data_IF_785213372109
#
_entry.id   IF_785213372109
#
_cell.length_a   1.000
_cell.length_b   1.000
_cell.length_c   1.000
_cell.angle_alpha   90.00
_cell.angle_beta   90.00
_cell.angle_gamma   90.00
#
_symmetry.space_group_name_H-M   'P 1'
#
loop_
_entity.id
_entity.type
_entity.pdbx_description
1 polymer ?
#
# COMPACT_ATOMS: atom_id res chain seq x y z
N UNK A 1 12.64 0.99 7.37
CA UNK A 1 12.76 0.76 5.78
C UNK A 1 11.79 -0.13 5.51
N UNK A 2 10.67 0.06 4.61
CA UNK A 2 9.31 -0.65 4.35
C UNK A 2 10.17 -1.42 2.81
N UNK A 3 10.09 -2.62 2.75
CA UNK A 3 9.91 -3.56 1.80
C UNK A 3 8.64 -3.20 0.85
N UNK A 4 7.64 -2.60 1.39
CA UNK A 4 6.18 -2.05 0.33
C UNK A 4 7.47 -1.06 -0.88
N UNK A 5 6.74 -0.43 -1.96
CA UNK A 5 7.33 0.12 -2.93
C UNK A 5 6.14 0.75 -3.72
N UNK A 6 6.02 2.15 -3.71
CA UNK A 6 4.56 2.77 -4.51
C UNK A 6 5.55 3.27 -5.83
N UNK A 7 4.28 2.46 -7.32
CA UNK A 7 5.14 2.71 -8.17
C UNK A 7 4.17 4.00 -9.31
N UNK A 8 4.16 4.68 -9.31
CA UNK A 8 3.11 5.73 -10.71
C UNK A 8 3.16 4.79 -11.94
N UNK A 9 1.97 4.84 -12.34
CA UNK A 9 1.69 3.96 -13.52
C UNK A 9 1.22 5.46 -14.21
N UNK A 10 0.90 6.00 -14.52
CA UNK A 10 1.01 7.36 -15.29
C UNK A 10 0.09 8.20 -15.31
N UNK A 11 0.05 9.52 -14.88
CA UNK A 11 -0.50 10.78 -14.53
C UNK A 11 -0.95 10.36 -13.26
N UNK A 12 -2.29 10.47 -12.50
CA UNK A 12 -2.11 10.72 -10.94
C UNK A 12 -2.52 9.17 -10.69
N UNK A 13 -1.91 8.14 -11.21
CA UNK A 13 -2.47 6.83 -10.58
C UNK A 13 -1.27 6.20 -10.27
N UNK A 14 -1.05 5.75 -9.16
CA UNK A 14 0.07 5.12 -8.68
C UNK A 14 -1.40 3.43 -7.83
N UNK A 15 0.25 2.59 -8.04
CA UNK A 15 -0.10 1.41 -7.44
C UNK A 15 0.50 0.62 -6.39
N UNK A 16 0.50 0.59 -5.37
CA UNK A 16 0.90 0.06 -4.01
C UNK A 16 1.49 -1.22 -4.07
N UNK A 17 2.58 -2.03 -3.60
CA UNK A 17 3.27 -3.19 -3.71
C UNK A 17 1.77 -4.48 -3.00
N UNK A 18 1.68 -4.01 -1.60
CA UNK A 18 0.46 -4.70 -0.95
C UNK A 18 -1.13 -4.07 -0.85
N UNK A 19 -1.17 -3.08 -1.75
CA UNK A 19 -2.71 -3.28 -2.29
C UNK A 19 -2.46 -3.21 -4.27
N UNK A 20 -2.74 -4.95 -4.45
CA UNK A 20 -2.72 -4.94 -6.20
C UNK A 20 -4.31 -4.65 -6.42
N UNK A 21 -4.05 -4.32 -7.61
CA UNK A 21 -5.76 -4.09 -8.10
C UNK A 21 -6.14 -2.65 -7.81
N UNK A 22 -5.75 -2.01 -6.92
CA UNK A 22 -6.39 -0.86 -6.95
C UNK A 22 -5.10 0.48 -7.29
N UNK A 23 -5.97 0.79 -7.90
CA UNK A 23 -5.70 2.40 -8.50
C UNK A 23 -5.98 3.85 -7.24
N UNK A 24 -4.56 3.96 -7.22
CA UNK A 24 -4.42 5.33 -5.71
C UNK A 24 -3.83 6.45 -6.33
N UNK A 25 -4.97 7.80 -5.55
CA UNK A 25 -4.05 8.53 -6.17
C UNK A 25 -2.25 9.01 -6.05
N UNK A 26 -1.81 10.03 -6.22
CA UNK A 26 -0.74 10.69 -5.78
C UNK A 26 -0.95 10.86 -3.63
N UNK A 27 -1.47 11.38 -3.12
CA UNK A 27 -1.88 11.47 -2.01
C UNK A 27 -2.08 10.13 -1.40
N UNK A 28 -3.37 9.34 -2.25
CA UNK A 28 -3.42 7.51 -1.44
C UNK A 28 -2.27 7.13 -1.49
N UNK A 29 -1.76 6.53 -2.49
CA UNK A 29 -0.05 6.42 -2.57
C UNK A 29 0.61 6.84 -0.99
N UNK A 30 0.46 7.99 -1.11
CA UNK A 30 1.75 8.52 0.12
C UNK A 30 1.14 7.97 1.47
N UNK A 31 0.07 8.02 1.46
CA UNK A 31 -0.81 7.33 2.67
C UNK A 31 -1.12 5.90 2.77
N UNK A 32 -0.77 5.22 2.38
CA UNK A 32 -0.38 3.82 1.84
C UNK A 32 1.03 3.53 2.22
N UNK A 33 2.01 4.38 1.59
CA UNK A 33 3.12 4.03 2.32
C UNK A 33 3.63 4.55 4.02
N UNK A 34 2.58 5.57 4.52
CA UNK A 34 3.16 5.95 5.56
C UNK A 34 2.71 4.64 6.66
N UNK A 35 1.48 4.16 6.10
CA UNK A 35 1.01 2.90 6.96
C UNK A 35 1.77 2.05 6.61
N UNK A 36 2.21 1.79 5.56
CA UNK A 36 3.47 0.66 5.74
C UNK A 36 4.57 1.00 6.35
N UNK A 37 4.87 1.92 6.73
CA UNK A 37 6.19 2.34 7.83
C UNK A 37 5.84 2.10 8.66
N UNK A 38 4.77 3.06 9.63
CA UNK A 38 4.32 2.77 10.74
C UNK A 38 4.49 1.26 11.31
N UNK A 39 3.86 0.32 10.30
CA UNK A 39 3.52 -0.65 11.08
C UNK A 39 5.00 -1.66 10.95
N UNK A 40 5.28 -1.55 10.06
CA UNK A 40 6.70 -2.28 9.60
C UNK A 40 8.04 -1.72 10.23
N UNK A 41 7.69 -0.47 11.39
CA UNK A 41 9.07 -0.30 12.41
C UNK A 41 8.18 -0.75 13.25
N UNK A 42 7.20 -1.01 14.26
CA UNK A 42 6.87 -1.40 15.37
C UNK A 42 5.79 -2.08 15.22
N UNK A 43 5.16 -2.86 16.50
CA UNK A 43 3.79 -2.53 16.89
C UNK A 43 2.98 -1.79 17.24
N UNK A 44 1.94 -1.41 16.32
CA UNK A 44 1.29 0.27 16.77
C UNK A 44 0.58 0.38 18.38
N UNK A 45 0.90 1.65 18.91
CA UNK A 45 0.37 1.52 20.32
C UNK A 45 -0.81 2.08 19.83
N UNK A 46 -1.54 1.76 20.95
CA UNK A 46 -3.48 2.70 21.26
C UNK A 46 -3.79 3.57 20.24
N UNK A 47 -2.45 5.21 20.55
CA UNK A 47 -3.06 6.13 19.94
C UNK A 47 -2.49 6.10 18.47
N UNK A 48 -1.57 5.30 17.71
CA UNK A 48 -1.30 5.14 16.45
C UNK A 48 -2.33 4.17 15.84
N UNK A 49 -3.01 3.44 16.35
CA UNK A 49 -4.36 2.47 15.36
C UNK A 49 -5.29 3.78 15.75
N UNK A 50 -5.45 4.77 16.41
CA UNK A 50 -6.51 5.98 15.87
C UNK A 50 -6.02 6.66 14.76
N UNK A 51 -4.49 7.21 14.99
CA UNK A 51 -4.20 7.45 13.38
C UNK A 51 -3.97 6.99 12.37
N UNK A 52 -3.89 5.64 12.33
CA UNK A 52 -3.73 4.27 11.54
C UNK A 52 -4.86 4.27 10.70
N UNK A 53 -6.41 4.74 11.53
CA UNK A 53 -7.52 4.66 11.21
C UNK A 53 -8.45 5.70 10.17
N UNK A 54 -7.53 6.89 11.02
CA UNK A 54 -7.94 8.12 9.81
C UNK A 54 -6.85 7.91 8.31
N UNK A 55 -5.55 7.45 8.56
CA UNK A 55 -5.33 7.22 6.87
C UNK A 55 -5.83 6.03 6.66
N UNK A 56 -6.43 4.59 7.09
CA UNK A 56 -7.21 4.09 6.26
C UNK A 56 -8.14 4.59 5.36
N UNK A 57 -9.39 5.06 6.09
CA UNK A 57 -10.28 5.88 5.65
C UNK A 57 -9.61 6.33 4.49
N UNK A 58 -9.18 7.15 3.79
CA UNK A 58 -8.39 8.08 3.09
C UNK A 58 -8.51 7.03 1.90
N UNK A 59 -7.81 5.25 2.16
CA UNK A 59 -8.23 4.60 1.28
C UNK A 59 -9.29 3.57 1.09
N UNK A 60 -10.26 3.91 1.70
CA UNK A 60 -11.57 3.27 1.88
C UNK A 60 -11.34 1.60 2.47
N UNK A 61 -10.55 1.60 3.63
CA UNK A 61 -10.29 0.78 4.37
C UNK A 61 -9.98 0.92 5.94
N UNK A 62 -10.05 -0.12 6.76
CA UNK A 62 -9.82 0.77 7.98
C UNK A 62 -8.17 0.13 8.58
N UNK A 63 -8.05 0.60 9.69
CA UNK A 63 -6.81 0.14 10.12
C UNK A 63 -6.33 -1.12 10.14
N UNK A 64 -7.04 -2.22 10.59
CA UNK A 64 -6.80 -3.79 10.96
C UNK A 64 -6.93 -4.09 9.07
N UNK A 65 -7.38 -3.67 8.58
CA UNK A 65 -7.26 -4.60 7.53
C UNK A 65 -5.68 -3.99 6.52
N UNK A 66 -5.37 -2.71 6.65
CA UNK A 66 -4.44 -1.99 6.25
C UNK A 66 -3.13 -2.93 6.72
N UNK A 67 -2.93 -3.31 8.13
CA UNK A 67 -2.35 -3.88 8.87
C UNK A 67 -2.32 -5.10 8.43
N UNK A 68 -3.59 -5.77 8.47
CA UNK A 68 -3.44 -7.14 7.95
C UNK A 68 -2.47 -7.46 6.48
N UNK A 69 -2.78 -6.55 5.36
CA UNK A 69 -2.48 -6.61 4.22
C UNK A 69 -1.05 -6.35 3.87
N UNK A 70 -0.55 -5.05 4.71
CA UNK A 70 0.96 -4.97 5.05
C UNK A 70 1.90 -5.64 5.79
N UNK A 71 1.23 -6.38 6.54
CA UNK A 71 2.27 -7.84 7.00
C UNK A 71 1.28 -9.74 6.17
N UNK A 72 0.69 -9.65 5.42
CA UNK A 72 0.84 -10.80 4.85
C UNK A 72 1.18 -10.53 3.69
N UNK A 73 1.07 -8.98 2.81
CA UNK A 73 2.02 -8.86 1.30
C UNK A 73 3.71 -9.35 1.57
N UNK A 74 3.74 -9.94 1.31
CA UNK A 74 5.19 -10.69 0.47
C UNK A 74 5.09 -10.17 -0.87
N UNK A 75 4.87 -9.09 -1.85
CA UNK A 75 4.74 -9.28 -3.03
C UNK A 75 5.94 -8.07 -3.43
N UNK A 76 6.71 -8.62 -3.83
CA UNK A 76 7.71 -8.48 -4.70
C UNK A 76 7.64 -7.50 -6.07
N UNK A 77 6.98 -5.80 -5.78
CA UNK A 77 7.25 -5.51 -7.10
C UNK A 77 8.34 -5.52 -7.89
N UNK A 78 9.12 -5.56 -7.80
CA UNK A 78 10.44 -5.43 -8.60
C UNK A 78 10.23 -6.72 -9.41
N UNK A 79 9.39 -7.81 -9.27
CA UNK A 79 9.44 -8.51 -10.24
C UNK A 79 8.45 -7.60 -11.56
N UNK A 80 9.03 -7.78 -12.46
CA UNK A 80 7.93 -7.63 -13.73
C UNK A 80 7.15 -8.09 -13.77
N UNK A 81 5.39 -8.09 -13.50
CA UNK A 81 4.66 -9.09 -13.88
C UNK A 81 4.77 -9.61 -15.11
N UNK A 82 4.27 -10.99 -15.36
CA UNK A 82 4.41 -11.39 -16.98
C UNK A 82 3.81 -10.42 -17.66
N UNK A 83 3.96 -9.32 -18.94
CA UNK A 83 3.28 -8.84 -19.54
C UNK A 83 2.40 -9.72 -20.49
N UNK A 84 1.26 -9.05 -20.47
CA UNK A 84 0.55 -9.82 -21.34
C UNK A 84 0.65 -9.80 -22.90
N UNK A 85 0.99 -10.84 -23.24
CA UNK A 85 1.49 -11.12 -24.31
C UNK A 85 0.25 -10.85 -25.80
N UNK A 86 0.21 -9.12 -25.91
CA UNK A 86 -0.85 -9.23 -27.10
C UNK A 86 -0.34 -10.95 -28.41
N UNK A 87 -1.73 -11.56 -28.51
CA UNK A 87 -1.75 -12.37 -29.71
C UNK A 87 -1.69 -11.23 -30.38
N UNK A 88 -0.93 -11.30 -31.45
CA UNK A 88 -1.26 -10.70 -32.84
C UNK A 88 -1.88 -11.89 -33.35
#
# INVERSE_FOLDING_TARGET
MTSHIARCVGGDRWVVSWLPGRTLSGQQAVTAMTIAATVTEHTPTDTEWAMLDGLALELGLTARECVGMVATEKHDLRRPGPRPRSLE
#
